data_IF_415949096004
#
_entry.id   IF_415949096004
#
_cell.length_a   1.000
_cell.length_b   1.000
_cell.length_c   1.000
_cell.angle_alpha   90.00
_cell.angle_beta   90.00
_cell.angle_gamma   90.00
#
_symmetry.space_group_name_H-M   'P 1'
#
loop_
_entity.id
_entity.type
_entity.pdbx_description
1 polymer ?
#
# COMPACT_ATOMS: atom_id res chain seq x y z
N UNK A 1 -6.05 17.34 8.77
CA UNK A 1 -7.36 18.34 7.87
C UNK A 1 -8.52 18.06 7.51
N UNK A 2 -9.83 18.40 7.64
CA UNK A 2 -11.15 18.03 6.92
C UNK A 2 -11.06 17.77 5.47
N UNK A 3 -12.51 17.34 5.28
CA UNK A 3 -12.81 17.48 4.11
C UNK A 3 -12.98 18.56 3.32
N UNK A 4 -13.57 20.06 4.11
CA UNK A 4 -13.52 20.82 3.74
C UNK A 4 -12.69 21.83 3.65
N UNK A 5 -11.39 21.29 4.35
CA UNK A 5 -10.28 21.75 3.98
C UNK A 5 -9.62 21.23 2.74
N UNK A 6 -9.53 19.96 2.47
CA UNK A 6 -9.36 19.60 1.03
C UNK A 6 -9.71 20.19 -0.16
N UNK A 7 -10.83 19.75 -0.50
CA UNK A 7 -11.87 20.97 -0.98
C UNK A 7 -11.51 22.07 -1.44
N UNK A 8 -11.38 23.28 -0.37
CA UNK A 8 -10.75 24.33 -0.73
C UNK A 8 -9.14 24.24 -1.44
N UNK A 9 -8.40 23.70 -0.97
CA UNK A 9 -6.66 23.27 -0.88
C UNK A 9 -6.80 22.63 -2.02
N UNK A 10 -7.58 22.08 -2.71
CA UNK A 10 -7.45 21.01 -3.85
C UNK A 10 -8.19 21.70 -5.25
N UNK A 11 -8.94 22.81 -4.93
CA UNK A 11 -10.27 23.08 -6.05
C UNK A 11 -10.83 21.80 -6.22
N UNK A 12 -11.58 21.05 -5.61
CA UNK A 12 -12.09 20.08 -6.65
C UNK A 12 -13.13 19.67 -5.47
N UNK A 13 -14.71 19.47 -6.16
CA UNK A 13 -15.60 19.01 -5.10
C UNK A 13 -15.50 18.09 -4.40
N UNK A 14 -16.79 17.86 -2.98
CA UNK A 14 -16.79 17.67 -2.16
C UNK A 14 -16.97 15.81 -1.99
N UNK A 15 -17.47 15.38 -3.36
CA UNK A 15 -18.10 14.09 -3.70
C UNK A 15 -16.58 13.27 -4.10
N UNK A 16 -15.97 13.20 -4.67
CA UNK A 16 -14.74 12.96 -5.60
C UNK A 16 -13.61 12.83 -4.06
N UNK A 17 -13.33 13.62 -3.81
CA UNK A 17 -12.32 13.89 -2.19
C UNK A 17 -13.21 12.83 -1.09
N UNK A 18 -14.15 12.91 -0.89
CA UNK A 18 -14.56 12.06 -0.26
C UNK A 18 -14.70 10.41 -0.29
N UNK A 19 -14.72 10.31 -1.43
CA UNK A 19 -14.56 8.74 -1.96
C UNK A 19 -12.70 8.18 -1.95
N UNK A 20 -11.89 9.38 -2.42
CA UNK A 20 -10.81 8.93 -2.85
C UNK A 20 -10.20 9.01 -1.16
N UNK A 21 -10.51 9.85 -0.15
CA UNK A 21 -10.39 9.85 1.50
C UNK A 21 -10.67 8.72 1.78
N UNK A 22 -11.92 7.77 1.65
CA UNK A 22 -12.47 6.56 2.26
C UNK A 22 -11.66 5.63 1.73
N UNK A 23 -10.95 5.26 0.38
CA UNK A 23 -10.12 4.71 -0.16
C UNK A 23 -8.39 4.64 0.60
N UNK A 24 -8.36 5.86 0.80
CA UNK A 24 -7.03 6.05 1.69
C UNK A 24 -7.23 5.89 2.92
N UNK A 25 -8.42 5.86 3.65
CA UNK A 25 -8.44 4.77 5.37
C UNK A 25 -8.87 4.21 5.39
N UNK A 26 -9.56 2.52 4.01
CA UNK A 26 -9.77 1.57 3.63
C UNK A 26 -8.27 1.38 3.84
N UNK A 27 -7.24 1.68 3.57
CA UNK A 27 -5.91 0.83 3.26
C UNK A 27 -4.97 1.13 4.06
N UNK A 28 -5.60 1.87 5.18
CA UNK A 28 -5.01 2.89 6.71
C UNK A 28 -3.95 3.54 6.65
N UNK A 29 -4.12 4.17 5.09
CA UNK A 29 -3.07 5.59 4.67
C UNK A 29 -3.65 6.66 5.50
N UNK A 30 -4.20 6.96 5.98
CA UNK A 30 -5.27 8.14 6.57
C UNK A 30 -5.84 7.08 7.44
N UNK A 31 -6.43 8.17 8.96
CA UNK A 31 -7.25 7.56 9.63
C UNK A 31 -8.22 8.81 10.01
N UNK A 32 -9.95 8.72 10.69
CA UNK A 32 -10.47 9.31 10.79
C UNK A 32 -10.40 9.74 12.28
N UNK A 33 -9.86 11.29 12.94
CA UNK A 33 -9.75 11.73 13.67
C UNK A 33 -10.55 12.69 14.38
N UNK A 34 -11.25 13.03 15.63
CA UNK A 34 -12.07 13.97 16.24
C UNK A 34 -11.09 15.34 15.87
N UNK A 35 -11.63 15.72 15.54
CA UNK A 35 -11.56 17.85 14.96
C UNK A 35 -12.29 18.78 16.43
N UNK A 36 -11.67 19.90 16.27
CA UNK A 36 -12.49 20.66 16.93
C UNK A 36 -14.00 21.03 16.91
N UNK A 37 -14.75 20.44 15.65
CA UNK A 37 -15.62 20.74 15.00
C UNK A 37 -16.17 19.67 14.95
N UNK A 38 -17.29 18.74 15.97
CA UNK A 38 -17.96 17.34 15.84
C UNK A 38 -18.92 17.19 14.66
N UNK A 39 -19.20 17.99 13.53
CA UNK A 39 -19.71 18.10 12.86
C UNK A 39 -18.78 17.78 11.46
N UNK A 40 -17.54 17.76 11.46
CA UNK A 40 -16.74 17.57 10.04
C UNK A 40 -15.94 16.58 10.39
N UNK A 41 -15.86 15.62 9.93
CA UNK A 41 -14.50 14.79 9.61
C UNK A 41 -13.30 14.89 9.55
N UNK A 42 -12.16 14.93 10.74
CA UNK A 42 -10.77 15.31 10.27
C UNK A 42 -10.22 13.79 9.98
N UNK A 43 -9.08 13.84 9.08
CA UNK A 43 -8.39 13.14 8.81
C UNK A 43 -6.47 13.68 9.11
N UNK A 44 -6.09 12.90 9.59
CA UNK A 44 -4.87 12.51 9.58
C UNK A 44 -3.43 10.99 8.75
N UNK A 45 -2.73 11.57 8.59
CA UNK A 45 -1.53 10.25 8.38
C UNK A 45 -1.61 9.20 8.87
N UNK A 46 -1.70 8.07 8.87
CA UNK A 46 -1.93 6.62 9.05
C UNK A 46 -0.47 7.28 9.90
N UNK A 47 -0.09 6.84 11.33
CA UNK A 47 1.81 6.75 11.65
C UNK A 47 2.18 5.52 10.77
N UNK A 48 1.89 4.76 10.27
CA UNK A 48 2.15 3.24 9.32
C UNK A 48 2.47 3.76 8.56
N UNK A 49 1.99 5.09 7.67
CA UNK A 49 1.57 5.42 6.49
C UNK A 49 2.52 4.82 5.20
N UNK A 50 3.72 4.92 4.88
CA UNK A 50 4.67 4.39 4.27
C UNK A 50 4.74 2.81 4.44
N UNK A 51 4.57 2.37 5.39
CA UNK A 51 4.46 0.86 5.61
C UNK A 51 3.48 0.15 4.96
N UNK A 52 2.03 0.68 5.12
CA UNK A 52 0.76 0.20 4.78
C UNK A 52 0.85 0.39 3.17
N UNK A 53 1.22 1.98 2.82
CA UNK A 53 1.49 1.70 1.63
C UNK A 53 2.30 0.32 0.66
N UNK A 54 3.53 0.47 1.67
CA UNK A 54 4.37 -0.47 1.17
C UNK A 54 3.57 -2.52 1.13
N UNK A 55 3.10 -2.34 1.81
CA UNK A 55 2.13 -3.51 1.97
C UNK A 55 0.81 -3.72 1.39
N UNK A 56 0.07 -2.52 1.11
CA UNK A 56 -0.35 -2.83 -0.47
C UNK A 56 0.19 -2.77 -1.80
N UNK A 57 1.27 -2.21 -1.82
CA UNK A 57 2.03 -2.53 -3.26
C UNK A 57 2.58 -4.39 -3.30
N UNK A 58 2.88 -4.74 -2.38
CA UNK A 58 2.92 -6.32 -2.02
C UNK A 58 2.24 -6.77 -2.30
N UNK A 59 0.60 -6.87 -2.00
CA UNK A 59 -0.44 -7.53 -2.24
C UNK A 59 -0.38 -7.81 -3.74
N UNK A 60 -0.44 -6.48 -4.83
CA UNK A 60 -0.60 -6.33 -5.99
C UNK A 60 1.09 -7.36 -7.02
N UNK A 61 1.84 -7.25 -5.94
CA UNK A 61 2.88 -8.31 -6.46
C UNK A 61 2.61 -9.84 -6.74
N UNK A 62 2.04 -10.30 -5.09
CA UNK A 62 1.37 -11.33 -5.18
C UNK A 62 0.83 -11.60 -5.99
N UNK A 63 0.15 -10.71 -6.88
CA UNK A 63 -1.67 -11.12 -7.36
C UNK A 63 -0.79 -11.51 -8.69
N UNK A 64 -0.09 -10.29 -9.39
CA UNK A 64 0.87 -10.61 -10.54
C UNK A 64 1.68 -11.96 -10.64
N UNK A 65 2.10 -12.30 -9.99
CA UNK A 65 2.99 -13.65 -9.52
C UNK A 65 1.81 -14.41 -9.88
N UNK A 66 0.85 -14.57 -8.93
CA UNK A 66 -0.32 -16.04 -8.98
C UNK A 66 -1.04 -15.98 -10.71
N UNK A 67 -1.30 -14.64 -11.41
CA UNK A 67 -1.21 -14.66 -12.43
C UNK A 67 -0.65 -15.25 -13.52
N UNK A 68 0.52 -14.61 -13.15
CA UNK A 68 1.51 -15.30 -14.27
C UNK A 68 1.68 -16.92 -14.23
N UNK A 69 1.75 -17.24 -12.97
CA UNK A 69 1.29 -18.95 -12.63
C UNK A 69 0.38 -19.32 -13.08
N UNK A 70 -0.78 -19.27 -13.48
CA UNK A 70 -1.49 -19.46 -13.56
C UNK A 70 -1.92 -19.61 -15.17
N UNK A 71 -1.22 -18.03 -15.56
CA UNK A 71 -1.43 -18.29 -17.56
C UNK A 71 -0.35 -19.52 -17.60
N UNK A 72 0.81 -19.58 -17.28
CA UNK A 72 1.79 -21.08 -17.19
C UNK A 72 1.25 -22.30 -17.30
N UNK A 73 0.25 -22.50 -16.18
CA UNK A 73 -0.78 -23.74 -16.48
C UNK A 73 -1.40 -24.07 -17.24
N UNK A 74 -1.85 -22.89 -17.96
CA UNK A 74 -2.62 -23.03 -19.18
C UNK A 74 -2.39 -23.18 -20.34
N UNK A 75 -0.47 -22.94 -20.52
CA UNK A 75 0.06 -22.99 -21.84
C UNK A 75 0.26 -24.01 -22.67
N UNK A 76 0.28 -24.11 -23.88
CA UNK A 76 -0.31 -26.02 -24.11
C UNK A 76 1.69 -25.64 -24.69
N UNK A 77 1.60 -27.12 -24.59
CA UNK A 77 3.88 -27.04 -24.73
C UNK A 77 3.90 -27.83 -26.08
N UNK A 78 3.02 -27.69 -27.00
CA UNK A 78 3.15 -28.23 -28.52
C UNK A 78 2.84 -27.23 -29.29
N UNK A 79 2.66 -25.71 -29.15
CA UNK A 79 2.52 -24.52 -30.24
C UNK A 79 4.06 -24.04 -29.81
N UNK A 80 4.47 -23.23 -31.26
CA UNK A 80 5.60 -22.59 -31.61
C UNK A 80 5.66 -21.40 -30.84
N UNK A 81 3.68 -20.50 -30.80
CA UNK A 81 4.01 -19.15 -30.08
C UNK A 81 3.86 -19.54 -28.86
N UNK A 82 3.50 -20.42 -28.19
CA UNK A 82 3.73 -21.28 -26.93
C UNK A 82 5.43 -20.90 -26.37
N UNK A 83 6.22 -20.85 -27.32
CA UNK A 83 7.68 -20.89 -25.73
C UNK A 83 7.98 -19.36 -25.79
N UNK A 84 7.76 -18.79 -26.84
CA UNK A 84 7.68 -16.90 -26.43
C UNK A 84 7.11 -16.22 -25.38
N UNK A 85 5.20 -17.07 -25.28
CA UNK A 85 4.83 -16.38 -24.33
C UNK A 85 5.30 -17.31 -23.08
N UNK A 86 5.41 -18.43 -23.04
CA UNK A 86 6.12 -18.93 -22.12
C UNK A 86 7.41 -18.71 -21.05
N UNK A 87 8.06 -18.10 -22.53
CA UNK A 87 9.54 -17.12 -21.86
C UNK A 87 8.75 -16.20 -20.86
N UNK A 88 8.21 -15.57 -21.92
CA UNK A 88 7.58 -14.01 -21.25
C UNK A 88 7.36 -14.05 -19.69
N UNK A 89 6.02 -15.26 -19.68
CA UNK A 89 5.47 -15.60 -17.93
C UNK A 89 6.45 -15.91 -17.20
N UNK A 90 7.33 -16.78 -17.41
CA UNK A 90 8.10 -17.33 -16.89
C UNK A 90 9.38 -16.30 -16.08
N UNK A 91 9.85 -15.10 -17.25
CA UNK A 91 10.19 -14.00 -16.71
C UNK A 91 9.57 -12.82 -15.78
N UNK A 92 8.22 -12.81 -15.88
CA UNK A 92 7.31 -12.18 -14.91
C UNK A 92 7.14 -12.82 -13.87
N UNK A 93 7.39 -14.47 -13.80
CA UNK A 93 6.65 -14.88 -12.12
C UNK A 93 8.19 -14.84 -11.56
N UNK A 94 9.52 -15.06 -12.36
CA UNK A 94 11.05 -14.87 -11.70
C UNK A 94 10.82 -13.27 -11.32
N UNK A 95 10.55 -12.38 -12.08
CA UNK A 95 10.85 -10.45 -11.51
C UNK A 95 9.96 -10.62 -10.10
N UNK A 96 8.67 -11.20 -9.93
CA UNK A 96 7.72 -11.03 -9.13
C UNK A 96 8.04 -11.67 -7.84
N UNK A 97 8.57 -13.22 -8.15
CA UNK A 97 9.41 -13.76 -6.88
C UNK A 97 10.33 -13.24 -6.12
N UNK A 98 11.11 -12.47 -7.42
CA UNK A 98 12.63 -11.77 -6.42
C UNK A 98 11.49 -10.41 -5.72
N UNK A 99 10.89 -9.77 -6.15
CA UNK A 99 10.13 -8.61 -5.83
C UNK A 99 9.55 -9.36 -4.60
N UNK A 100 9.06 -10.16 -4.17
CA UNK A 100 8.53 -10.48 -3.36
C UNK A 100 9.29 -11.28 -1.53
N UNK A 101 10.16 -11.94 -2.39
CA UNK A 101 11.29 -11.54 -1.20
C UNK A 101 12.13 -10.75 -1.16
N UNK A 102 12.31 -9.76 -1.66
CA UNK A 102 13.13 -8.41 -1.55
C UNK A 102 11.73 -7.50 -0.49
N UNK A 103 11.13 -7.97 -0.95
CA UNK A 103 9.52 -7.08 0.42
C UNK A 103 9.84 -7.88 1.61
N UNK A 104 9.71 -8.96 1.68
CA UNK A 104 9.73 -9.70 2.92
C UNK A 104 10.55 -9.20 3.78
N UNK A 105 12.48 -9.55 3.02
CA UNK A 105 13.85 -8.67 3.50
C UNK A 105 13.42 -7.31 4.37
N UNK A 106 13.33 -6.59 3.18
CA UNK A 106 12.28 -5.08 3.90
C UNK A 106 12.03 -4.81 5.27
N UNK A 107 10.75 -5.97 5.08
CA UNK A 107 9.75 -5.77 6.46
C UNK A 107 10.67 -6.34 7.43
N UNK A 108 11.14 -7.60 7.57
CA UNK A 108 11.89 -7.86 8.43
C UNK A 108 12.81 -6.47 9.25
N UNK A 109 13.76 -6.15 8.22
CA UNK A 109 14.66 -5.52 8.50
C UNK A 109 13.71 -3.70 8.90
N UNK A 110 12.49 -3.43 8.52
CA UNK A 110 11.81 -2.32 9.07
C UNK A 110 11.46 -2.61 10.41
N UNK A 111 10.93 -3.72 10.37
CA UNK A 111 10.22 -4.23 12.26
C UNK A 111 11.68 -4.01 12.89
N UNK A 112 12.95 -4.19 12.60
CA UNK A 112 13.91 -4.59 13.08
C UNK A 112 14.28 -2.85 13.53
N UNK A 113 14.31 -1.94 12.69
CA UNK A 113 14.86 -0.68 12.49
C UNK A 113 13.89 0.09 13.67
N UNK A 114 12.36 -0.17 13.20
CA UNK A 114 11.27 0.26 14.00
C UNK A 114 11.24 0.24 15.44
N UNK A 115 11.90 -1.09 15.94
CA UNK A 115 11.69 -1.72 17.15
C UNK A 115 13.20 -0.76 17.57
N UNK A 116 14.01 -0.81 17.44
CA UNK A 116 15.28 -0.11 17.46
C UNK A 116 14.82 1.54 18.10
N UNK A 117 14.15 2.15 17.38
CA UNK A 117 13.66 3.71 17.64
C UNK A 117 12.69 3.74 18.31
N UNK A 118 11.77 2.74 18.67
CA UNK A 118 10.89 3.20 19.85
C UNK A 118 11.56 2.93 21.24
N UNK A 119 12.55 1.81 21.25
CA UNK A 119 13.08 1.85 22.14
C UNK A 119 14.52 2.58 22.67
N UNK A 120 14.84 3.91 21.72
CA UNK A 120 15.79 4.71 22.01
C UNK A 120 14.42 5.60 22.23
N UNK A 121 13.57 5.49 22.10
CA UNK A 121 12.42 7.25 22.14
C UNK A 121 11.99 7.77 20.72
N UNK A 122 12.84 7.28 19.44
CA UNK A 122 12.70 7.85 18.59
C UNK A 122 11.73 8.09 17.51
N UNK A 123 10.64 7.59 17.97
CA UNK A 123 9.38 6.79 17.18
C UNK A 123 8.42 7.37 18.12
N UNK A 124 7.08 7.37 17.93
CA UNK A 124 5.93 7.22 18.44
C UNK A 124 5.42 6.27 18.70
N UNK A 125 4.79 6.06 19.50
CA UNK A 125 3.97 4.16 19.94
C UNK A 125 2.96 3.72 18.52
N UNK A 126 3.09 4.41 17.84
CA UNK A 126 1.88 4.36 16.27
C UNK A 126 0.49 5.30 16.88
N UNK A 127 0.49 5.56 17.86
CA UNK A 127 -0.52 6.32 18.19
C UNK A 127 -0.48 7.83 17.36
N UNK A 128 -1.61 8.21 16.87
CA UNK A 128 -1.92 9.55 16.04
C UNK A 128 -1.01 10.62 16.67
N UNK A 129 -0.07 11.08 16.52
CA UNK A 129 0.37 12.41 16.96
C UNK A 129 -0.88 13.27 16.70
N UNK A 130 -1.03 13.84 17.45
CA UNK A 130 -2.55 14.96 17.12
C UNK A 130 -1.95 15.75 16.42
N UNK A 131 -2.23 15.83 14.86
CA UNK A 131 -1.90 17.27 13.92
C UNK A 131 -1.96 18.56 14.68
N UNK A 132 -1.09 18.98 15.05
CA UNK A 132 -1.14 20.55 15.05
C UNK A 132 -1.33 21.31 13.87
#
# INVERSE_FOLDING_TARGET
MSLDDMVEILDRSKGPISISVRRLDDYDLVRKVEGPNNRRNYYTSHPDIFFNNFKFNMKTVRENRQLAERFLSRVDPEGDETEKTKESLEHMRTFYDLMESFFEDFTERWMEVKQERLENGELGSGEPVVSR
#
